data_IF_397043826588
#
_entry.id   IF_397043826588
#
_cell.length_a   1.000
_cell.length_b   1.000
_cell.length_c   1.000
_cell.angle_alpha   90.00
_cell.angle_beta   90.00
_cell.angle_gamma   90.00
#
_symmetry.space_group_name_H-M   'P 1'
#
loop_
_entity.id
_entity.type
_entity.pdbx_description
1 polymer ?
#
# COMPACT_ATOMS: atom_id res chain seq x y z
N UNK A 1 56.27 -29.72 -50.67
CA UNK A 1 55.68 -29.34 -51.69
C UNK A 1 54.75 -28.36 -50.58
N UNK A 2 54.65 -26.81 -50.64
CA UNK A 2 53.98 -26.37 -49.94
C UNK A 2 52.92 -25.46 -50.81
N UNK A 3 51.61 -25.85 -50.41
CA UNK A 3 50.33 -25.10 -50.87
C UNK A 3 50.02 -23.84 -50.29
N UNK A 4 50.47 -23.32 -51.67
CA UNK A 4 50.17 -21.56 -51.20
C UNK A 4 48.64 -21.61 -51.11
N UNK A 5 48.35 -20.80 -49.92
CA UNK A 5 46.62 -21.31 -49.10
C UNK A 5 46.55 -19.31 -50.08
N UNK A 6 45.64 -19.03 -50.63
CA UNK A 6 44.96 -18.00 -51.13
C UNK A 6 44.13 -17.52 -50.45
N UNK A 7 45.03 -16.10 -50.02
CA UNK A 7 43.84 -15.51 -48.84
C UNK A 7 43.06 -14.53 -49.57
N UNK A 8 41.45 -14.82 -48.97
CA UNK A 8 40.50 -14.21 -49.55
C UNK A 8 40.84 -12.85 -48.80
N UNK A 9 40.84 -11.55 -49.68
CA UNK A 9 40.46 -10.07 -49.02
C UNK A 9 39.71 -9.90 -48.91
N UNK A 10 38.54 -9.05 -47.68
CA UNK A 10 37.20 -8.82 -47.86
C UNK A 10 37.41 -7.69 -48.61
N UNK A 11 36.65 -7.35 -48.92
CA UNK A 11 36.06 -5.85 -49.95
C UNK A 11 36.17 -4.74 -48.94
N UNK A 12 36.21 -3.49 -49.40
CA UNK A 12 35.92 -2.50 -48.09
C UNK A 12 34.53 -2.44 -48.17
N UNK A 13 33.29 -2.72 -48.73
CA UNK A 13 31.84 -2.59 -49.13
C UNK A 13 31.02 -3.77 -48.04
N UNK A 14 32.40 -4.59 -48.27
CA UNK A 14 32.07 -5.89 -47.15
C UNK A 14 31.72 -5.15 -45.23
N UNK A 15 32.82 -4.77 -45.28
CA UNK A 15 33.10 -4.24 -43.95
C UNK A 15 32.10 -3.41 -43.54
N UNK A 16 32.11 -1.94 -44.73
CA UNK A 16 30.87 -1.23 -44.34
C UNK A 16 29.60 -1.98 -44.08
N UNK A 17 29.19 -2.45 -44.74
CA UNK A 17 27.68 -3.21 -44.55
C UNK A 17 27.49 -3.82 -43.42
N UNK A 18 28.95 -4.89 -43.24
CA UNK A 18 28.92 -5.88 -41.48
C UNK A 18 28.55 -4.78 -40.52
N UNK A 19 29.42 -3.61 -40.18
CA UNK A 19 29.36 -2.53 -39.43
C UNK A 19 28.32 -1.70 -39.50
N UNK A 20 27.94 -1.50 -40.20
CA UNK A 20 26.30 -1.44 -40.66
C UNK A 20 25.23 -2.06 -39.91
N UNK A 21 25.13 -3.21 -40.25
CA UNK A 21 24.27 -4.26 -39.79
C UNK A 21 24.56 -4.43 -37.78
N UNK A 22 25.53 -4.38 -37.53
CA UNK A 22 26.08 -4.54 -36.39
C UNK A 22 25.76 -3.69 -35.65
N UNK A 23 25.90 -2.19 -36.45
CA UNK A 23 25.31 -1.23 -35.60
C UNK A 23 24.00 -0.97 -35.02
N UNK A 24 23.06 -1.32 -35.98
CA UNK A 24 21.62 -1.69 -35.94
C UNK A 24 21.09 -2.54 -34.65
N UNK A 25 22.32 -3.67 -34.94
CA UNK A 25 21.70 -4.76 -33.81
C UNK A 25 22.03 -4.20 -32.43
N UNK A 26 22.84 -3.20 -32.41
CA UNK A 26 23.86 -3.09 -30.97
C UNK A 26 22.56 -1.92 -30.64
N UNK A 27 21.94 -1.40 -30.77
CA UNK A 27 20.97 -0.28 -31.35
C UNK A 27 19.85 -0.66 -31.01
N UNK A 28 19.33 -1.54 -31.55
CA UNK A 28 17.98 -2.46 -31.07
C UNK A 28 18.32 -3.42 -30.22
N UNK A 29 19.35 -3.83 -29.49
CA UNK A 29 19.55 -4.47 -27.81
C UNK A 29 19.53 -3.30 -27.02
N UNK A 30 20.42 -2.45 -27.19
CA UNK A 30 19.92 -1.49 -26.16
C UNK A 30 18.71 -0.75 -25.78
N UNK A 31 17.78 -0.65 -26.74
CA UNK A 31 16.62 -0.18 -26.43
C UNK A 31 15.54 -1.47 -26.15
N UNK A 32 16.11 -2.56 -26.22
CA UNK A 32 15.39 -3.62 -25.30
C UNK A 32 15.90 -3.46 -23.94
N UNK A 33 17.29 -3.25 -23.92
CA UNK A 33 17.71 -3.04 -22.49
C UNK A 33 17.30 -1.90 -21.88
N UNK A 34 17.06 -0.91 -22.66
CA UNK A 34 16.41 0.44 -21.60
C UNK A 34 14.95 0.30 -21.22
N UNK A 35 14.25 -0.63 -22.02
CA UNK A 35 12.78 -0.70 -21.79
C UNK A 35 12.91 -1.97 -20.72
N UNK A 36 13.43 -2.88 -20.73
CA UNK A 36 13.16 -4.10 -19.55
C UNK A 36 13.96 -2.85 -18.41
N UNK A 37 14.95 -2.68 -17.96
CA UNK A 37 15.13 -1.27 -16.61
C UNK A 37 14.08 -0.94 -16.45
N UNK A 38 13.60 -0.27 -17.34
CA UNK A 38 12.30 0.93 -16.60
C UNK A 38 11.23 -0.04 -16.39
N UNK A 39 10.60 -1.12 -17.29
CA UNK A 39 9.85 -1.82 -16.58
C UNK A 39 9.62 -2.75 -15.02
N UNK A 40 11.58 -3.23 -14.54
CA UNK A 40 11.52 -3.48 -13.55
C UNK A 40 12.07 -2.86 -11.98
N UNK A 41 12.20 -1.46 -12.78
CA UNK A 41 12.31 -0.29 -11.74
C UNK A 41 10.54 -0.06 -11.58
N UNK A 42 9.78 0.21 -12.05
CA UNK A 42 8.00 0.32 -11.94
C UNK A 42 7.98 -0.69 -11.03
N UNK A 43 8.04 -1.83 -11.65
CA UNK A 43 7.55 -3.15 -10.82
C UNK A 43 7.96 -3.50 -9.13
N UNK A 44 8.77 -2.68 -9.27
CA UNK A 44 9.73 -3.25 -7.79
C UNK A 44 9.07 -1.83 -7.28
N UNK A 45 8.80 -1.07 -7.76
CA UNK A 45 7.85 0.26 -6.62
C UNK A 45 6.48 -0.23 -6.63
N UNK A 46 5.66 -0.59 -7.85
CA UNK A 46 4.51 -1.50 -7.24
C UNK A 46 4.37 -2.41 -6.67
N UNK A 47 5.50 -3.54 -6.55
CA UNK A 47 5.57 -4.39 -5.52
C UNK A 47 5.06 -3.61 -3.93
N UNK A 48 6.12 -2.68 -3.89
CA UNK A 48 6.46 -2.51 -2.66
C UNK A 48 5.10 -1.69 -2.24
N UNK A 49 4.40 -1.22 -2.96
CA UNK A 49 3.22 -0.72 -2.91
C UNK A 49 2.07 -1.92 -2.29
N UNK A 50 2.15 -2.73 -3.21
CA UNK A 50 1.48 -3.47 -2.42
C UNK A 50 1.66 -4.64 -1.22
N UNK A 51 2.89 -4.55 -1.22
CA UNK A 51 3.56 -5.56 0.17
C UNK A 51 2.94 -4.41 1.44
N UNK A 52 3.03 -3.39 1.79
CA UNK A 52 3.17 -2.94 2.63
C UNK A 52 1.32 -2.15 2.81
N UNK A 53 0.95 -2.44 1.49
CA UNK A 53 -0.85 -2.11 1.81
C UNK A 53 -1.49 -3.36 2.23
N UNK A 54 -1.38 -4.68 1.94
CA UNK A 54 -0.95 -6.10 2.10
C UNK A 54 -0.97 -5.94 4.06
N UNK A 55 0.30 -5.53 4.51
CA UNK A 55 0.96 -5.79 5.55
C UNK A 55 0.18 -4.88 6.40
N UNK A 56 -0.22 -3.45 6.17
CA UNK A 56 -1.55 -2.88 6.92
C UNK A 56 -2.85 -3.29 7.05
N UNK A 57 -3.76 -3.58 5.87
CA UNK A 57 -4.66 -4.78 5.99
C UNK A 57 -4.71 -5.80 6.73
N UNK A 58 -3.39 -6.38 7.06
CA UNK A 58 -3.57 -8.14 7.85
C UNK A 58 -3.30 -7.01 9.11
N UNK A 59 -2.92 -5.99 9.48
CA UNK A 59 -2.79 -6.00 10.86
C UNK A 59 -4.25 -4.81 11.08
N UNK A 60 -4.90 -4.30 10.32
CA UNK A 60 -6.22 -3.75 10.63
C UNK A 60 -7.10 -4.62 10.36
N UNK A 61 -7.19 -5.92 9.89
CA UNK A 61 -8.58 -6.96 9.82
C UNK A 61 -8.20 -8.18 11.21
N UNK A 62 -6.88 -7.87 11.68
CA UNK A 62 -6.62 -8.43 12.86
C UNK A 62 -7.18 -8.31 14.12
N UNK A 63 -6.91 -6.81 13.98
CA UNK A 63 -7.46 -5.93 15.19
C UNK A 63 -9.02 -5.60 15.19
N UNK A 64 -9.60 -5.25 13.97
CA UNK A 64 -10.57 -5.45 13.72
C UNK A 64 -11.79 -6.73 13.65
N UNK A 65 -11.17 -7.51 13.43
CA UNK A 65 -12.16 -8.79 13.78
C UNK A 65 -11.90 -8.94 15.39
N UNK A 66 -11.14 -8.89 16.24
CA UNK A 66 -10.88 -8.57 17.55
C UNK A 66 -11.93 -7.54 18.33
N UNK A 67 -12.57 -7.05 17.58
CA UNK A 67 -13.34 -5.82 17.80
C UNK A 67 -14.77 -6.20 18.68
N UNK A 68 -14.26 -5.41 19.71
CA UNK A 68 -15.88 -5.90 20.95
C UNK A 68 -16.49 -4.60 20.98
N UNK A 69 -17.95 -5.23 21.25
CA UNK A 69 -19.44 -4.18 21.80
C UNK A 69 -18.94 -3.63 22.66
N UNK A 70 -19.53 -2.15 22.60
CA UNK A 70 -19.36 -1.58 24.37
C UNK A 70 -20.47 -0.56 24.15
N UNK A 71 -20.61 -0.09 25.29
CA UNK A 71 -21.47 0.80 25.65
C UNK A 71 -20.76 2.35 26.06
N UNK A 72 -20.79 3.00 25.33
CA UNK A 72 -20.28 4.74 26.00
C UNK A 72 -20.52 5.03 27.53
N UNK A 73 -19.23 5.00 28.06
CA UNK A 73 -19.49 5.32 29.70
C UNK A 73 -19.79 6.60 29.42
N UNK A 74 -18.88 7.47 29.06
CA UNK A 74 -18.63 8.58 29.25
C UNK A 74 -17.83 9.46 28.14
N UNK A 75 -18.05 10.77 27.42
CA UNK A 75 -17.79 11.30 26.03
C UNK A 75 -16.22 10.98 25.85
N UNK A 76 -15.30 10.17 26.67
CA UNK A 76 -14.17 10.25 26.39
C UNK A 76 -13.49 8.80 26.32
N UNK A 77 -14.10 7.44 26.20
CA UNK A 77 -14.03 6.33 25.93
C UNK A 77 -14.13 6.06 24.73
N UNK A 78 -12.64 5.53 23.86
CA UNK A 78 -12.27 5.00 23.81
C UNK A 78 -12.74 5.42 21.82
N UNK A 79 -12.94 6.82 22.07
CA UNK A 79 -13.93 7.39 20.51
C UNK A 79 -14.60 8.93 20.81
N UNK A 80 -14.24 9.61 19.85
CA UNK A 80 -14.66 11.14 20.16
C UNK A 80 -16.00 10.81 19.44
N UNK A 81 -17.15 12.00 20.60
CA UNK A 81 -18.49 12.22 19.93
C UNK A 81 -19.53 11.46 20.38
N UNK A 82 -19.06 10.34 21.27
CA UNK A 82 -20.35 9.32 21.45
C UNK A 82 -21.43 9.95 22.11
N UNK A 83 -22.35 9.56 22.31
CA UNK A 83 -23.72 9.88 23.52
C UNK A 83 -23.47 8.90 24.52
N UNK A 84 -23.53 9.08 25.66
CA UNK A 84 -23.57 8.15 27.06
C UNK A 84 -24.56 7.48 27.01
N UNK A 85 -24.02 6.01 26.78
CA UNK A 85 -25.35 4.75 27.05
C UNK A 85 -25.30 4.59 25.22
N UNK A 86 -24.92 4.98 24.27
CA UNK A 86 -24.63 4.47 23.10
C UNK A 86 -23.90 2.99 22.59
N UNK A 87 -24.14 2.27 22.07
CA UNK A 87 -23.52 0.71 22.38
C UNK A 87 -23.03 0.72 20.22
N UNK A 88 -21.92 0.85 20.77
CA UNK A 88 -21.01 0.29 19.39
C UNK A 88 -19.90 -0.67 19.25
N UNK A 89 -19.33 -0.83 17.97
CA UNK A 89 -18.09 -2.21 17.82
C UNK A 89 -17.46 -1.18 17.45
N UNK A 90 -17.76 -0.29 16.55
CA UNK A 90 -16.61 0.66 15.27
C UNK A 90 -17.64 2.09 15.14
N UNK A 91 -16.23 3.06 15.48
CA UNK A 91 -16.59 4.41 15.41
C UNK A 91 -15.53 4.91 14.55
N UNK A 92 -16.60 5.84 13.75
CA UNK A 92 -15.59 6.74 12.67
C UNK A 92 -16.87 8.11 12.18
N UNK A 93 -15.10 9.07 12.98
CA UNK A 93 -15.69 10.32 12.86
C UNK A 93 -14.19 11.02 12.15
N UNK A 94 -14.44 11.90 11.01
CA UNK A 94 -13.72 12.38 10.34
C UNK A 94 -12.17 11.55 9.74
N UNK A 95 -12.93 10.38 9.18
CA UNK A 95 -11.76 9.75 8.46
C UNK A 95 -10.96 9.02 9.39
N UNK A 96 -10.80 9.28 11.01
CA UNK A 96 -11.12 8.10 11.87
C UNK A 96 -11.52 7.23 12.04
N UNK A 97 -10.98 5.84 12.34
CA UNK A 97 -11.72 4.98 12.86
C UNK A 97 -11.27 4.62 14.35
N UNK A 98 -11.93 4.50 15.07
CA UNK A 98 -11.96 4.60 16.43
C UNK A 98 -12.54 2.85 16.82
N UNK A 99 -12.24 1.77 17.63
CA UNK A 99 -12.83 1.13 18.41
C UNK A 99 -11.86 0.34 19.29
N UNK A 100 -12.15 -0.93 20.37
CA UNK A 100 -11.75 -1.40 21.17
C UNK A 100 -11.25 -3.05 20.78
N UNK A 101 -9.96 -3.17 20.86
CA UNK A 101 -9.50 -4.23 20.29
C UNK A 101 -10.39 -5.69 21.70
N UNK A 102 -10.01 -6.80 21.37
CA UNK A 102 -10.12 -7.82 21.83
C UNK A 102 -9.06 -8.10 23.47
N UNK A 103 -7.72 -7.45 23.20
CA UNK A 103 -6.97 -6.95 24.62
C UNK A 103 -7.58 -6.11 25.75
N UNK A 104 -8.87 -5.21 25.31
CA UNK A 104 -9.39 -4.10 25.49
C UNK A 104 -8.52 -2.91 25.47
N UNK A 105 -7.95 -2.84 24.74
CA UNK A 105 -6.86 -1.16 23.70
C UNK A 105 -7.69 -0.54 23.33
N UNK A 106 -7.93 0.71 23.36
CA UNK A 106 -8.45 1.77 22.91
C UNK A 106 -7.65 1.65 21.24
N UNK A 107 -8.01 1.95 20.24
CA UNK A 107 -7.26 1.39 18.78
C UNK A 107 -7.86 2.71 17.92
N UNK A 108 -7.09 3.48 17.29
CA UNK A 108 -7.44 4.21 16.30
C UNK A 108 -6.96 3.87 14.97
N UNK A 109 -7.50 4.60 14.14
CA UNK A 109 -6.52 4.17 12.63
C UNK A 109 -6.89 5.51 12.21
N UNK A 110 -5.94 6.42 11.58
CA UNK A 110 -5.90 7.93 10.73
C UNK A 110 -5.12 7.40 9.69
N UNK A 111 -4.29 9.34 9.58
CA UNK A 111 -3.59 9.11 8.54
C UNK A 111 -3.03 10.94 9.31
N UNK A 112 -1.32 10.82 9.05
CA UNK A 112 -0.92 12.00 9.46
C UNK A 112 0.65 12.07 8.69
N UNK A 113 0.42 13.65 8.48
CA UNK A 113 1.65 14.09 7.51
C UNK A 113 3.40 14.18 8.50
N UNK A 114 3.94 13.17 8.02
CA UNK A 114 5.31 13.51 8.31
C UNK A 114 6.02 14.32 8.21
N UNK A 115 7.37 14.14 8.94
CA UNK A 115 8.31 15.53 9.02
C UNK A 115 8.53 16.24 7.17
N UNK A 116 8.73 15.23 6.23
CA UNK A 116 8.72 15.10 4.92
C UNK A 116 7.55 16.04 3.86
N UNK A 117 6.06 15.91 4.78
CA UNK A 117 4.79 16.28 4.11
C UNK A 117 4.30 15.01 3.50
N UNK A 118 4.68 13.68 3.59
CA UNK A 118 4.57 12.33 3.34
C UNK A 118 3.12 12.26 3.79
N UNK A 119 1.64 11.66 3.55
CA UNK A 119 0.26 11.58 4.43
C UNK A 119 1.02 9.71 4.49
N UNK A 120 1.06 9.61 5.85
CA UNK A 120 1.45 7.82 5.64
C UNK A 120 -0.17 7.59 7.21
N UNK A 121 -0.37 6.21 7.45
CA UNK A 121 -1.17 5.36 7.82
C UNK A 121 -0.99 5.79 9.13
N UNK A 122 -1.71 6.11 10.10
CA UNK A 122 -1.07 5.96 11.58
C UNK A 122 -1.90 4.90 12.43
N UNK A 123 -1.54 4.06 13.55
CA UNK A 123 -2.04 3.76 14.19
C UNK A 123 -1.83 3.72 15.55
N UNK A 124 -2.73 4.49 16.26
CA UNK A 124 -2.61 4.97 18.00
C UNK A 124 -3.21 4.05 18.85
N UNK A 125 -2.31 3.61 19.74
CA UNK A 125 -3.22 2.78 21.03
C UNK A 125 -3.02 3.58 22.47
N UNK A 126 -4.36 3.77 22.52
CA UNK A 126 -4.46 4.56 23.88
C UNK A 126 -4.10 6.12 23.77
N UNK A 127 -3.58 6.94 24.78
CA UNK A 127 -3.70 8.51 24.30
C UNK A 127 -3.08 9.35 23.78
N UNK A 128 -1.35 8.57 23.69
CA UNK A 128 -0.82 9.73 23.31
C UNK A 128 0.96 8.60 22.32
N UNK A 129 -0.21 7.14 22.40
CA UNK A 129 2.05 6.45 21.50
C UNK A 129 1.13 6.08 20.22
N UNK A 130 1.34 6.67 18.85
CA UNK A 130 1.27 6.30 17.99
C UNK A 130 2.37 5.75 16.60
N UNK A 131 2.23 5.10 16.14
CA UNK A 131 3.04 4.51 15.41
C UNK A 131 2.55 4.13 13.88
N UNK A 132 3.33 5.12 13.00
CA UNK A 132 3.66 4.77 11.11
C UNK A 132 3.63 3.55 11.01
N UNK A 133 2.15 3.22 10.12
CA UNK A 133 2.14 2.11 9.60
C UNK A 133 2.71 1.90 7.97
N UNK A 134 2.66 2.77 7.53
CA UNK A 134 3.49 2.68 5.99
C UNK A 134 4.91 3.26 6.01
N UNK A 135 5.88 3.11 4.83
CA UNK A 135 7.40 3.41 5.35
C UNK A 135 7.17 5.00 4.60
N UNK A 136 8.32 5.80 4.17
CA UNK A 136 8.28 7.07 3.20
C UNK A 136 8.69 6.84 2.19
N UNK A 137 8.01 6.13 1.33
CA UNK A 137 8.20 5.73 0.16
C UNK A 137 6.63 5.99 -0.11
N UNK A 138 5.15 5.62 0.86
CA UNK A 138 4.04 5.30 0.31
C UNK A 138 3.55 6.56 1.04
N UNK A 139 2.66 7.29 -0.01
CA UNK A 139 1.82 8.67 0.25
C UNK A 139 0.42 8.46 -0.08
N UNK A 140 -0.33 8.72 1.34
CA UNK A 140 -1.58 7.94 1.16
C UNK A 140 -2.48 9.07 0.53
N UNK A 141 -2.97 8.89 -0.52
CA UNK A 141 -3.69 10.10 -1.18
C UNK A 141 -5.54 10.26 -0.12
N UNK A 142 -6.38 9.07 -0.30
CA UNK A 142 -7.17 9.21 0.25
C UNK A 142 -7.28 8.12 1.73
N UNK A 143 -8.36 8.33 2.25
CA UNK A 143 -8.34 7.60 3.07
C UNK A 143 -9.88 8.08 4.06
N UNK A 144 -10.81 6.68 4.03
CA UNK A 144 -11.90 7.07 4.81
C UNK A 144 -12.78 5.43 5.21
N UNK A 145 -13.26 5.54 6.22
CA UNK A 145 -13.85 4.35 6.86
C UNK A 145 -15.65 4.74 6.96
N UNK A 146 -15.84 3.42 6.57
CA UNK A 146 -17.49 3.60 6.65
C UNK A 146 -17.82 2.20 7.44
N UNK A 147 -18.72 2.80 8.61
CA UNK A 147 -19.17 1.78 9.51
C UNK A 147 -20.53 1.62 9.24
N UNK A 148 -20.81 0.33 9.76
CA UNK A 148 -22.37 -0.04 10.14
C UNK A 148 -22.28 -0.89 11.27
N UNK A 149 -23.28 -0.41 12.52
CA UNK A 149 -23.35 -0.78 13.50
C UNK A 149 -25.22 -0.94 13.95
N UNK A 150 -25.90 -1.51 12.50
CA UNK A 150 -27.44 -1.52 13.07
C UNK A 150 -27.28 -2.66 13.53
N UNK A 151 -28.37 -2.27 15.15
CA UNK A 151 -28.97 -3.70 16.06
C UNK A 151 -29.44 -4.52 15.08
N UNK A 152 -29.08 -5.29 15.59
CA UNK A 152 -29.22 -7.10 15.48
C UNK A 152 -28.61 -7.03 14.21
N UNK A 153 -27.82 -6.88 13.54
CA UNK A 153 -26.71 -7.28 12.92
C UNK A 153 -25.26 -7.26 13.05
N UNK A 154 -24.80 -7.87 12.66
CA UNK A 154 -23.05 -7.80 12.66
C UNK A 154 -22.27 -6.95 12.50
N UNK A 155 -21.86 -6.25 13.30
CA UNK A 155 -21.21 -4.76 12.71
C UNK A 155 -20.13 -5.11 11.67
N UNK A 156 -19.45 -3.97 11.14
CA UNK A 156 -18.40 -3.81 10.29
C UNK A 156 -18.08 -2.84 9.60
N UNK A 157 -17.12 -2.84 9.55
CA UNK A 157 -16.10 -1.60 8.97
C UNK A 157 -15.27 -1.80 7.61
N UNK A 158 -16.04 -1.11 6.60
CA UNK A 158 -15.10 -0.77 5.62
C UNK A 158 -14.28 0.15 5.59
N UNK A 159 -13.28 0.05 5.06
CA UNK A 159 -12.05 1.10 4.70
C UNK A 159 -11.69 1.07 3.54
N UNK A 160 -11.83 2.60 3.23
CA UNK A 160 -11.39 2.49 1.67
C UNK A 160 -10.19 3.42 1.79
N UNK A 161 -9.02 3.17 0.88
CA UNK A 161 -7.87 3.94 0.82
C UNK A 161 -7.45 3.80 -0.58
N UNK A 162 -6.61 5.19 -1.13
CA UNK A 162 -5.65 5.09 -2.38
C UNK A 162 -4.15 5.34 -1.56
N UNK A 163 -3.80 4.71 -2.48
CA UNK A 163 -1.94 4.84 -1.67
C UNK A 163 -1.44 5.20 -3.09
N UNK A 164 -0.39 5.72 -2.99
CA UNK A 164 0.82 6.00 -4.36
C UNK A 164 2.27 5.67 -3.78
N UNK A 165 3.15 5.79 -4.75
CA UNK A 165 4.28 6.14 -4.15
C UNK A 165 5.02 7.49 -4.21
N UNK A 166 5.65 8.09 -2.91
CA UNK A 166 6.15 8.64 -3.10
C UNK A 166 7.37 9.34 -3.36
N UNK A 167 7.79 7.97 -4.27
CA UNK A 167 8.96 8.45 -4.85
C UNK A 167 8.86 8.25 -6.25
N UNK A 168 8.26 7.92 -6.96
CA UNK A 168 7.87 7.76 -8.37
C UNK A 168 6.26 8.11 -8.49
N UNK A 169 6.22 9.18 -9.17
CA UNK A 169 5.09 9.33 -9.02
C UNK A 169 4.03 9.06 -10.65
N UNK A 170 4.87 8.42 -11.18
CA UNK A 170 4.32 7.96 -12.34
C UNK A 170 3.93 6.46 -12.63
N UNK A 171 4.25 6.20 -11.36
CA UNK A 171 3.13 4.56 -10.82
C UNK A 171 1.60 5.14 -10.43
N UNK A 172 0.93 4.27 -11.16
CA UNK A 172 -0.49 4.17 -10.68
C UNK A 172 -0.84 4.47 -9.58
N UNK A 173 -1.53 4.69 -8.63
CA UNK A 173 -2.33 4.73 -7.52
C UNK A 173 -2.75 3.43 -7.53
N UNK A 174 -3.03 3.10 -6.16
CA UNK A 174 -3.90 1.39 -6.17
C UNK A 174 -4.83 2.05 -5.13
N UNK A 175 -6.39 1.93 -5.77
CA UNK A 175 -7.26 2.23 -4.92
C UNK A 175 -8.04 0.25 -4.28
N UNK A 176 -7.78 0.54 -2.57
CA UNK A 176 -8.03 -0.80 -2.12
C UNK A 176 -9.34 -0.66 -1.25
N UNK A 177 -10.26 -1.28 -1.01
CA UNK A 177 -11.25 -1.94 -0.55
C UNK A 177 -11.46 -3.19 -0.04
N UNK A 178 -11.55 -2.59 1.44
CA UNK A 178 -12.04 -4.49 2.46
C UNK A 178 -13.23 -3.95 3.41
N UNK A 179 -13.58 -4.59 3.48
CA UNK A 179 -14.98 -5.07 5.06
C UNK A 179 -14.81 -6.05 5.86
N UNK A 180 -14.47 -5.79 7.22
CA UNK A 180 -13.99 -6.59 7.98
C UNK A 180 -15.16 -6.01 9.40
N UNK A 181 -15.82 -7.70 9.81
CA UNK A 181 -16.74 -7.81 10.67
C UNK A 181 -15.63 -8.32 11.66
N UNK A 182 -16.74 -7.86 13.15
CA UNK A 182 -15.78 -8.72 14.31
C UNK A 182 -16.41 -10.01 14.36
N UNK A 183 -15.22 -11.02 14.97
CA UNK A 183 -15.22 -12.54 15.22
C UNK A 183 -16.63 -12.65 16.56
N UNK A 184 -17.64 -12.95 16.41
CA UNK A 184 -18.93 -12.96 17.20
C UNK A 184 -18.73 -14.29 17.95
N UNK A 185 -18.03 -14.57 19.32
CA UNK A 185 -18.12 -15.51 19.88
C UNK A 185 -18.59 -15.17 21.25
N UNK A 186 -19.93 -15.42 21.30
CA UNK A 186 -20.11 -15.50 22.36
C UNK A 186 -19.26 -15.84 23.65
N UNK A 187 -18.91 -15.55 24.58
CA UNK A 187 -18.35 -15.83 26.18
C UNK A 187 -19.65 -15.22 27.33
#
# INVERSE_FOLDING_TARGET
MIGLIKKSAFTLLEVIVSVAIFAVIVLAAAQIFQSVVSSQVKNFSETALQDESKYFLEVFTREAKGAIIRSATTTTDCAEELLAGETYTYNAVDNILWFKNKLGECVAYSQDVDANGINRLILQRGTDDYAYMTSDKIDIEALKFVVDNSPGFQPFVTINFTVKSATNPNIPALDIQTSVSPDWSID
#
